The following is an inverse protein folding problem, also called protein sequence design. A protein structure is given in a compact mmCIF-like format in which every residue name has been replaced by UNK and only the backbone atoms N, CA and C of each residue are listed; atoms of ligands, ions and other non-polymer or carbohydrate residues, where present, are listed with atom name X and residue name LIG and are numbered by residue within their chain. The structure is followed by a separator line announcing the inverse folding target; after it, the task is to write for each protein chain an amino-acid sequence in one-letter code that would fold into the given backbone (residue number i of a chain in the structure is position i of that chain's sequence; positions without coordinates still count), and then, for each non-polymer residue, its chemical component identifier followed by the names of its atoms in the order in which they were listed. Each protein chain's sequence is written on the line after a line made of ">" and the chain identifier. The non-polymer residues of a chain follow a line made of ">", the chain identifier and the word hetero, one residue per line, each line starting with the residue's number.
data_IF_778494504563
#
_entry.id   IF_778494504563
#
_cell.length_a   1.000
_cell.length_b   1.000
_cell.length_c   1.000
_cell.angle_alpha   90.00
_cell.angle_beta   90.00
_cell.angle_gamma   90.00
#
_symmetry.space_group_name_H-M   'P 1'
#
loop_
_entity.id
_entity.type
_entity.pdbx_description
1 polymer ?
#
# COMPACT_ATOMS: atom_id res chain seq x y z
N UNK A 1 2.96 19.68 26.15
CA UNK A 1 1.85 19.68 25.82
C UNK A 1 1.50 20.06 27.66
N UNK A 2 1.23 21.08 27.63
CA UNK A 2 0.69 21.09 29.07
C UNK A 2 -1.03 21.29 28.96
N UNK A 3 -1.58 20.22 30.12
CA UNK A 3 -3.03 19.85 30.41
C UNK A 3 -2.96 21.45 31.25
N UNK A 4 -3.87 22.47 30.75
CA UNK A 4 -4.50 23.61 31.10
C UNK A 4 -5.33 23.03 32.14
N UNK A 5 -5.09 23.20 33.21
CA UNK A 5 -6.30 23.24 34.50
C UNK A 5 -7.38 23.99 34.55
N UNK A 6 -8.63 23.34 33.54
CA UNK A 6 -9.95 24.03 33.22
C UNK A 6 -10.31 23.77 34.81
N UNK A 7 -10.00 23.56 36.26
CA UNK A 7 -10.74 23.69 37.20
C UNK A 7 -10.56 24.97 37.72
N UNK A 8 -11.80 26.08 38.04
CA UNK A 8 -11.92 27.10 39.05
C UNK A 8 -11.58 28.31 37.93
N UNK A 9 -13.08 28.83 36.92
CA UNK A 9 -13.25 30.32 36.55
C UNK A 9 -14.48 30.23 37.38
N UNK A 10 -14.53 31.05 39.09
CA UNK A 10 -15.48 31.08 39.52
C UNK A 10 -16.80 32.20 38.27
N UNK A 11 -17.65 31.48 37.84
CA UNK A 11 -18.56 32.68 37.40
C UNK A 11 -18.57 34.19 38.10
N UNK A 12 -17.98 35.06 37.07
CA UNK A 12 -18.55 36.35 37.69
C UNK A 12 -20.06 36.11 38.30
N UNK A 13 -20.00 37.03 38.88
CA UNK A 13 -21.31 37.28 39.97
C UNK A 13 -21.92 38.12 38.76
N UNK A 14 -23.33 37.65 38.33
CA UNK A 14 -23.82 38.53 37.35
C UNK A 14 -24.58 39.40 38.66
N UNK A 15 -24.13 40.66 38.80
CA UNK A 15 -24.50 41.68 38.88
C UNK A 15 -25.85 42.70 38.37
N UNK A 16 -26.92 41.54 38.54
CA UNK A 16 -27.86 42.12 37.94
C UNK A 16 -28.32 43.56 38.47
N UNK A 17 -28.50 44.71 37.40
CA UNK A 17 -29.10 45.89 38.32
C UNK A 17 -30.28 46.39 38.85
N UNK A 18 -30.05 47.04 40.21
CA UNK A 18 -31.32 46.85 41.05
C UNK A 18 -32.76 47.02 40.25
N UNK A 19 -33.70 46.52 41.00
CA UNK A 19 -34.84 46.42 40.35
C UNK A 19 -35.45 48.24 40.71
N UNK A 20 -36.51 48.44 39.45
CA UNK A 20 -36.08 49.92 39.59
C UNK A 20 -37.89 50.16 40.28
N UNK A 21 -38.61 48.89 40.47
CA UNK A 21 -39.61 48.85 41.22
C UNK A 21 -39.82 49.67 42.86
N UNK A 22 -38.79 49.97 43.25
CA UNK A 22 -38.98 50.72 44.35
C UNK A 22 -39.09 52.15 44.25
N UNK A 23 -38.29 52.24 43.12
CA UNK A 23 -38.21 53.92 42.51
C UNK A 23 -39.75 54.27 42.07
N UNK A 24 -40.09 53.29 40.86
CA UNK A 24 -41.11 53.64 40.51
C UNK A 24 -42.28 53.82 41.14
N UNK A 25 -42.39 52.89 42.40
CA UNK A 25 -43.66 52.69 43.65
C UNK A 25 -43.24 54.32 44.22
N UNK A 26 -42.33 54.76 44.61
CA UNK A 26 -42.62 56.00 45.54
C UNK A 26 -42.47 57.15 44.12
N UNK A 27 -42.61 57.35 43.09
CA UNK A 27 -43.26 57.76 42.16
C UNK A 27 -44.15 57.64 42.26
N UNK A 28 -45.06 56.64 42.38
CA UNK A 28 -46.69 56.61 42.22
C UNK A 28 -46.85 57.11 43.39
N UNK A 29 -46.75 56.86 44.66
CA UNK A 29 -47.11 57.31 45.62
C UNK A 29 -47.21 59.09 45.88
N UNK A 30 -46.13 59.80 45.40
CA UNK A 30 -45.93 61.11 44.88
C UNK A 30 -47.13 61.48 44.13
N UNK A 31 -47.86 60.72 43.46
CA UNK A 31 -49.25 61.56 42.69
C UNK A 31 -50.42 60.87 43.38
N UNK A 32 -50.67 60.36 44.83
CA UNK A 32 -51.41 59.58 45.85
C UNK A 32 -52.13 60.88 46.56
N UNK A 33 -52.91 61.22 46.54
CA UNK A 33 -54.02 61.98 47.37
C UNK A 33 -53.29 62.73 48.70
N UNK A 34 -52.56 61.83 49.14
CA UNK A 34 -51.53 62.62 50.38
C UNK A 34 -50.49 63.61 49.97
N UNK A 35 -50.35 64.01 48.91
CA UNK A 35 -49.54 65.17 48.60
C UNK A 35 -50.07 66.24 47.98
N UNK A 36 -51.35 66.28 48.07
CA UNK A 36 -52.40 67.53 47.51
C UNK A 36 -52.49 68.74 48.47
N UNK A 37 -51.38 69.04 49.44
CA UNK A 37 -51.14 69.97 50.54
C UNK A 37 -49.93 69.94 50.14
N UNK A 38 -49.06 69.31 50.18
CA UNK A 38 -47.82 69.77 50.23
C UNK A 38 -47.25 71.01 49.59
N UNK A 39 -46.09 71.52 50.25
CA UNK A 39 -45.16 72.55 49.52
C UNK A 39 -45.05 71.69 47.73
N UNK A 40 -45.28 72.70 47.15
CA UNK A 40 -44.86 72.31 45.51
C UNK A 40 -43.55 72.21 45.11
N UNK A 41 -42.43 73.53 45.90
CA UNK A 41 -40.95 73.08 45.46
C UNK A 41 -40.71 71.47 46.42
N UNK A 42 -41.20 71.28 47.43
CA UNK A 42 -40.73 69.99 48.04
C UNK A 42 -41.15 68.75 47.25
N UNK A 43 -42.14 68.68 46.85
CA UNK A 43 -42.65 67.90 45.58
C UNK A 43 -41.77 67.89 44.49
N UNK A 44 -41.72 68.92 43.95
CA UNK A 44 -41.12 68.63 42.54
C UNK A 44 -38.86 68.56 42.67
N UNK A 45 -38.36 68.57 43.96
CA UNK A 45 -36.88 67.95 44.46
C UNK A 45 -36.78 66.77 44.47
N UNK A 46 -38.35 66.12 45.01
CA UNK A 46 -38.18 64.46 45.15
C UNK A 46 -38.58 64.22 43.92
N UNK A 47 -39.62 64.00 43.24
CA UNK A 47 -39.60 63.88 41.93
C UNK A 47 -38.24 64.03 40.79
N UNK A 48 -37.57 64.97 41.03
CA UNK A 48 -36.05 65.39 40.73
C UNK A 48 -35.19 64.44 40.89
N UNK A 49 -35.53 63.86 42.38
CA UNK A 49 -34.18 62.88 42.56
C UNK A 49 -34.77 61.55 42.38
N UNK A 50 -36.15 61.08 42.36
CA UNK A 50 -36.10 59.77 42.19
C UNK A 50 -36.14 59.55 40.25
N UNK A 51 -35.95 60.71 39.92
CA UNK A 51 -35.81 60.29 38.00
C UNK A 51 -34.30 60.42 37.80
N UNK A 52 -33.83 61.23 38.68
CA UNK A 52 -32.28 60.97 38.56
C UNK A 52 -31.68 59.77 38.88
N UNK A 53 -32.19 58.94 39.86
CA UNK A 53 -32.22 57.77 40.55
C UNK A 53 -32.61 56.54 39.46
N UNK A 54 -33.68 56.79 38.51
CA UNK A 54 -34.34 55.99 37.57
C UNK A 54 -33.59 56.10 36.40
N UNK A 55 -32.40 56.96 36.06
CA UNK A 55 -31.99 57.85 34.59
C UNK A 55 -30.31 56.91 34.93
N UNK A 56 -30.28 56.49 36.38
CA UNK A 56 -29.10 55.65 36.82
C UNK A 56 -29.22 54.75 36.95
N UNK A 57 -30.39 53.83 37.13
CA UNK A 57 -30.86 52.53 37.13
C UNK A 57 -31.07 52.23 35.12
N UNK A 58 -31.31 53.18 34.37
CA UNK A 58 -31.80 52.39 33.21
C UNK A 58 -30.08 52.39 32.48
N UNK A 59 -28.94 53.80 33.07
CA UNK A 59 -27.76 53.52 32.22
C UNK A 59 -26.74 52.47 32.89
N UNK A 60 -27.19 51.97 34.22
CA UNK A 60 -26.78 50.77 34.74
C UNK A 60 -26.87 49.42 34.07
N UNK A 61 -28.37 49.19 33.52
CA UNK A 61 -28.91 48.41 33.18
C UNK A 61 -28.33 48.15 31.61
N UNK A 62 -28.44 49.51 31.30
CA UNK A 62 -27.75 49.15 29.18
C UNK A 62 -25.81 48.79 29.59
N UNK A 63 -25.20 49.28 30.46
CA UNK A 63 -24.03 49.35 30.62
C UNK A 63 -23.95 47.82 30.76
N UNK A 64 -24.37 46.86 32.23
CA UNK A 64 -24.68 45.69 32.34
C UNK A 64 -24.91 44.87 30.61
N UNK A 65 -25.72 45.41 29.74
CA UNK A 65 -26.36 44.53 28.86
C UNK A 65 -25.80 44.60 27.70
N UNK A 66 -24.69 45.92 27.74
CA UNK A 66 -23.56 45.84 26.64
C UNK A 66 -22.65 44.78 27.26
N UNK A 67 -21.90 44.92 28.46
CA UNK A 67 -20.67 43.49 29.45
C UNK A 67 -21.16 42.70 28.52
N UNK A 68 -22.23 41.86 28.86
CA UNK A 68 -23.14 40.84 28.67
C UNK A 68 -22.82 40.55 27.30
N UNK A 69 -23.42 41.23 26.55
CA UNK A 69 -23.13 41.01 24.97
C UNK A 69 -21.91 40.80 24.68
N UNK A 70 -20.33 41.83 25.38
CA UNK A 70 -19.33 41.93 25.45
C UNK A 70 -18.75 39.94 25.42
N UNK A 71 -18.64 39.95 26.52
CA UNK A 71 -18.50 38.41 27.55
C UNK A 71 -19.36 36.88 26.40
N UNK A 72 -19.93 37.31 26.31
CA UNK A 72 -20.55 36.42 24.57
C UNK A 72 -20.36 36.20 23.98
N UNK A 73 -19.83 37.38 22.85
CA UNK A 73 -19.03 37.66 21.86
C UNK A 73 -17.48 37.38 22.02
N UNK A 74 -16.82 37.27 22.98
CA UNK A 74 -15.50 37.20 23.17
C UNK A 74 -15.66 35.44 23.62
N UNK A 75 -16.42 34.97 24.34
CA UNK A 75 -16.52 33.03 24.85
C UNK A 75 -17.03 32.59 23.30
N UNK A 76 -17.61 33.17 22.56
CA UNK A 76 -17.74 32.92 21.11
C UNK A 76 -17.02 32.89 20.54
N UNK A 77 -16.23 33.65 20.33
CA UNK A 77 -14.87 34.43 19.03
C UNK A 77 -14.14 32.96 19.89
N UNK A 78 -13.88 32.81 21.03
CA UNK A 78 -12.82 31.77 21.64
C UNK A 78 -13.42 30.21 21.25
N UNK A 79 -14.55 29.81 20.75
CA UNK A 79 -14.89 28.93 20.83
C UNK A 79 -14.83 28.63 19.15
N UNK A 80 -14.71 29.65 18.49
CA UNK A 80 -14.90 29.47 16.68
C UNK A 80 -13.90 29.46 16.33
N UNK A 81 -12.64 29.83 17.34
CA UNK A 81 -10.90 29.87 16.79
C UNK A 81 -10.62 28.43 16.95
N UNK A 82 -11.23 27.59 18.51
CA UNK A 82 -10.74 26.49 19.16
C UNK A 82 -11.24 25.39 18.15
N UNK A 83 -12.47 25.41 17.10
CA UNK A 83 -13.61 24.66 16.56
C UNK A 83 -12.26 24.82 14.84
N UNK A 84 -11.92 26.02 15.07
CA UNK A 84 -10.76 25.86 13.44
C UNK A 84 -9.64 25.22 13.46
N UNK A 85 -9.06 25.30 14.66
CA UNK A 85 -8.17 24.30 15.20
C UNK A 85 -8.23 22.81 15.36
N UNK A 86 -9.24 22.52 15.66
CA UNK A 86 -9.80 21.04 15.43
C UNK A 86 -9.95 20.50 14.29
N UNK A 87 -10.86 21.68 13.13
CA UNK A 87 -11.05 21.19 11.78
C UNK A 87 -9.88 21.18 11.25
N UNK A 88 -8.63 21.19 11.34
CA UNK A 88 -7.41 21.99 10.64
C UNK A 88 -6.69 20.08 11.06
N UNK A 89 -6.93 20.32 12.45
CA UNK A 89 -5.81 18.62 12.91
C UNK A 89 -6.77 17.53 12.23
N UNK A 90 -8.38 17.43 12.24
CA UNK A 90 -8.93 16.33 11.62
C UNK A 90 -8.99 16.56 9.79
N UNK A 91 -8.63 17.44 9.48
CA UNK A 91 -8.05 17.46 8.17
C UNK A 91 -6.41 16.78 7.89
N UNK A 92 -5.47 16.99 8.94
CA UNK A 92 -4.11 16.29 9.18
C UNK A 92 -4.14 15.19 9.38
N UNK A 93 -5.09 14.42 10.01
CA UNK A 93 -5.55 13.38 10.24
C UNK A 93 -6.23 12.47 9.51
N UNK A 94 -6.78 12.97 8.56
CA UNK A 94 -7.45 12.47 7.09
C UNK A 94 -6.80 12.62 6.13
N UNK A 95 -5.56 13.21 5.89
CA UNK A 95 -4.36 13.31 5.34
C UNK A 95 -3.26 12.23 5.53
N UNK A 96 -3.03 11.82 6.54
CA UNK A 96 -2.16 10.84 7.12
C UNK A 96 -2.78 9.34 7.08
N UNK A 97 -3.97 9.63 7.34
CA UNK A 97 -4.45 8.40 7.47
C UNK A 97 -4.69 7.76 5.69
N UNK A 98 -4.47 8.61 4.71
CA UNK A 98 -4.79 8.46 3.37
C UNK A 98 -3.22 7.95 2.54
N UNK A 99 -2.45 8.64 3.27
CA UNK A 99 -0.62 8.45 2.50
C UNK A 99 -0.41 7.23 3.61
N UNK A 100 -0.71 6.88 4.70
CA UNK A 100 -0.85 5.87 5.31
C UNK A 100 -1.23 4.13 4.62
N UNK A 101 -2.85 4.39 4.37
CA UNK A 101 -3.21 4.00 3.25
C UNK A 101 -2.80 3.43 2.07
N UNK A 102 -2.12 4.08 0.99
CA UNK A 102 -1.53 4.41 0.36
C UNK A 102 -0.07 3.80 -0.08
N UNK A 103 0.50 4.37 1.43
CA UNK A 103 2.15 2.63 1.69
C UNK A 103 1.73 1.80 2.21
N UNK A 104 0.74 1.03 2.28
CA UNK A 104 -0.08 -0.07 2.90
C UNK A 104 -0.83 -0.87 1.47
N UNK A 105 -0.93 0.02 0.49
CA UNK A 105 -0.97 -0.63 -0.44
C UNK A 105 0.06 -1.19 -1.74
N UNK A 106 0.99 -0.56 -1.05
CA UNK A 106 2.40 -0.75 -1.96
C UNK A 106 2.93 -2.64 -1.38
N UNK A 107 2.33 -3.30 -3.27
CA UNK A 107 2.30 -4.75 -3.25
C UNK A 107 3.78 -4.68 -3.84
N UNK A 108 4.52 -5.61 -3.25
CA UNK A 108 5.99 -5.92 -3.95
C UNK A 108 5.81 -6.95 -4.47
N UNK A 109 6.55 -7.70 -5.48
CA UNK A 109 6.36 -8.48 -5.89
C UNK A 109 6.72 -9.96 -5.62
N UNK A 110 7.92 -9.77 -4.50
CA UNK A 110 8.50 -10.63 -3.41
C UNK A 110 7.41 -11.64 -2.92
N UNK A 111 6.15 -11.00 -2.99
CA UNK A 111 5.33 -11.52 -2.36
C UNK A 111 4.42 -12.74 -3.21
N UNK A 112 4.62 -12.03 -4.62
CA UNK A 112 3.69 -13.17 -5.59
C UNK A 112 4.95 -14.69 -5.95
N UNK A 113 6.13 -14.22 -5.15
CA UNK A 113 7.65 -15.24 -5.85
C UNK A 113 7.01 -16.83 -5.47
N UNK A 114 7.24 -18.01 -6.44
CA UNK A 114 6.65 -19.30 -5.29
C UNK A 114 7.84 -19.35 -4.46
N UNK A 115 8.50 -19.47 -3.72
CA UNK A 115 9.19 -20.37 -3.11
C UNK A 115 9.28 -21.44 -2.74
N UNK A 116 10.21 -22.29 -2.41
CA UNK A 116 10.26 -23.42 -1.54
C UNK A 116 9.51 -23.30 0.07
N UNK A 117 9.41 -24.37 0.11
CA UNK A 117 9.12 -24.36 1.33
C UNK A 117 9.99 -24.37 2.59
N UNK A 118 9.26 -23.92 4.07
CA UNK A 118 9.99 -23.85 5.19
C UNK A 118 10.85 -24.90 5.21
N UNK A 119 10.73 -26.38 5.63
CA UNK A 119 11.08 -27.73 5.69
C UNK A 119 12.58 -27.52 4.31
N UNK A 120 11.79 -27.55 2.85
CA UNK A 120 12.73 -27.75 2.35
C UNK A 120 14.03 -26.61 1.98
N UNK A 121 13.37 -25.56 2.48
CA UNK A 121 14.64 -24.37 2.90
C UNK A 121 15.60 -24.60 3.77
N UNK A 122 15.21 -24.97 5.24
CA UNK A 122 16.32 -25.71 6.02
C UNK A 122 16.90 -26.59 5.65
N UNK A 123 16.23 -27.77 4.68
CA UNK A 123 17.31 -28.64 4.64
C UNK A 123 18.24 -28.54 3.35
N UNK A 124 18.34 -27.39 2.43
CA UNK A 124 18.85 -27.23 1.42
C UNK A 124 20.08 -25.76 1.39
N UNK A 125 19.08 -25.17 2.01
CA UNK A 125 20.08 -23.98 2.18
C UNK A 125 21.27 -24.14 3.13
N UNK A 126 22.84 -23.25 2.39
CA UNK A 126 23.03 -23.47 3.06
C UNK A 126 24.04 -22.60 4.53
N UNK A 127 24.35 -23.46 5.31
CA UNK A 127 24.53 -23.16 7.20
C UNK A 127 24.24 -21.67 7.32
N UNK A 128 25.63 -20.80 6.46
CA UNK A 128 25.35 -19.61 6.39
C UNK A 128 23.99 -18.88 6.55
N UNK A 129 23.13 -19.21 5.47
CA UNK A 129 22.09 -18.70 5.51
C UNK A 129 20.93 -19.71 6.61
N UNK A 130 21.60 -19.96 7.46
CA UNK A 130 20.25 -20.48 8.37
C UNK A 130 20.92 -19.83 9.93
N UNK A 131 22.02 -19.17 9.82
CA UNK A 131 22.02 -18.59 11.04
C UNK A 131 20.94 -18.31 11.94
N UNK A 132 21.14 -18.87 13.57
CA UNK A 132 19.77 -18.52 14.56
C UNK A 132 19.49 -17.04 14.29
N UNK A 133 20.08 -15.84 13.91
CA UNK A 133 20.45 -14.51 14.09
C UNK A 133 19.21 -14.22 12.82
N UNK A 134 19.12 -15.14 12.02
CA UNK A 134 18.77 -14.94 10.57
C UNK A 134 16.86 -15.45 10.57
N UNK A 135 17.31 -16.47 11.54
CA UNK A 135 15.88 -17.49 11.76
C UNK A 135 14.97 -16.71 12.57
N UNK A 136 15.49 -15.92 13.84
CA UNK A 136 14.68 -15.23 14.69
C UNK A 136 14.23 -13.97 14.62
N UNK A 137 14.61 -12.72 13.18
CA UNK A 137 14.26 -11.89 12.35
C UNK A 137 13.70 -12.51 11.05
N UNK A 138 12.45 -12.16 11.28
CA UNK A 138 10.94 -12.57 9.72
C UNK A 138 11.73 -12.03 8.57
N UNK A 139 12.41 -10.67 8.93
CA UNK A 139 12.92 -9.79 7.64
C UNK A 139 13.84 -10.22 7.13
N UNK A 140 15.24 -11.02 7.87
CA UNK A 140 16.19 -11.38 7.54
C UNK A 140 16.00 -13.00 7.04
N UNK A 141 15.33 -13.64 7.40
CA UNK A 141 14.89 -15.01 6.79
C UNK A 141 14.52 -14.55 5.55
N UNK A 142 13.44 -13.61 5.36
CA UNK A 142 12.49 -13.79 4.09
C UNK A 142 14.03 -13.15 2.93
N UNK A 143 14.82 -12.48 3.45
CA UNK A 143 15.85 -12.45 2.39
C UNK A 143 16.72 -13.15 2.44
N UNK A 144 17.16 -14.11 3.42
CA UNK A 144 18.03 -15.23 2.97
C UNK A 144 16.94 -16.08 1.90
N UNK A 145 16.04 -16.56 2.31
CA UNK A 145 15.06 -17.51 1.44
C UNK A 145 15.09 -16.51 0.22
N UNK A 146 14.73 -15.74 -0.08
CA UNK A 146 15.05 -14.79 -1.74
C UNK A 146 16.15 -15.14 -2.21
N UNK A 147 17.37 -14.99 -1.62
CA UNK A 147 18.21 -14.87 -2.01
C UNK A 147 18.86 -16.56 -2.29
N UNK A 148 18.44 -17.54 -1.89
CA UNK A 148 18.38 -18.90 -1.92
C UNK A 148 17.68 -18.89 -3.17
N UNK A 149 16.42 -18.89 -3.37
CA UNK A 149 16.04 -19.14 -4.36
C UNK A 149 16.58 -18.23 -5.60
N UNK A 150 16.85 -17.09 -5.83
CA UNK A 150 17.87 -16.96 -7.04
C UNK A 150 18.76 -17.25 -7.19
N UNK A 151 19.83 -18.19 -5.93
CA UNK A 151 20.57 -18.59 -6.60
C UNK A 151 20.01 -19.98 -7.09
N UNK A 152 19.42 -20.56 -6.71
CA UNK A 152 19.09 -21.80 -7.18
C UNK A 152 18.31 -22.17 -8.93
N UNK A 153 17.53 -20.81 -9.25
CA UNK A 153 16.74 -20.49 -10.00
C UNK A 153 18.07 -20.42 -11.13
N UNK A 154 19.45 -19.85 -11.19
CA UNK A 154 20.44 -19.56 -11.36
C UNK A 154 21.01 -20.62 -11.92
N UNK A 155 21.16 -21.61 -10.71
CA UNK A 155 21.88 -22.80 -11.05
C UNK A 155 20.80 -23.74 -12.03
N UNK A 156 19.62 -23.92 -11.79
CA UNK A 156 18.67 -24.18 -12.63
C UNK A 156 18.77 -24.19 -14.46
N UNK A 157 18.61 -22.48 -14.56
CA UNK A 157 18.74 -21.92 -15.83
C UNK A 157 20.49 -22.48 -16.18
N UNK A 158 21.48 -22.38 -15.42
CA UNK A 158 22.82 -22.84 -16.47
C UNK A 158 23.14 -24.32 -16.43
N UNK A 159 22.36 -24.84 -15.94
CA UNK A 159 22.13 -26.85 -16.28
C UNK A 159 21.00 -27.06 -17.35
N UNK A 160 20.12 -26.01 -17.23
CA UNK A 160 19.16 -26.23 -18.62
C UNK A 160 19.75 -26.19 -19.66
N UNK A 161 20.99 -24.83 -19.81
CA UNK A 161 21.36 -24.65 -20.90
C UNK A 161 22.24 -25.69 -21.05
N UNK A 162 23.02 -25.83 -20.56
CA UNK A 162 24.65 -26.74 -20.33
C UNK A 162 23.32 -28.15 -21.08
N UNK A 163 22.73 -28.84 -20.62
CA UNK A 163 21.99 -29.86 -20.88
C UNK A 163 21.31 -29.63 -22.30
N UNK A 164 20.87 -28.56 -22.89
CA UNK A 164 20.11 -27.97 -24.08
C UNK A 164 21.36 -28.30 -25.36
N UNK A 165 22.65 -27.56 -24.89
CA UNK A 165 23.39 -27.78 -26.02
C UNK A 165 24.16 -29.24 -26.27
N UNK A 166 24.36 -30.04 -25.11
CA UNK A 166 24.48 -31.55 -25.02
C UNK A 166 23.57 -32.26 -25.92
N UNK A 167 22.12 -31.60 -25.43
CA UNK A 167 21.04 -32.28 -26.43
C UNK A 167 21.27 -31.89 -28.17
N UNK A 168 21.42 -30.48 -28.28
CA UNK A 168 21.59 -30.41 -29.53
C UNK A 168 22.51 -31.24 -30.28
N UNK A 169 24.33 -31.35 -29.72
CA UNK A 169 25.65 -31.61 -30.41
C UNK A 169 24.64 -33.23 -30.40
N UNK A 170 24.40 -34.31 -29.53
CA UNK A 170 24.11 -35.42 -29.43
C UNK A 170 23.03 -35.77 -30.68
N UNK A 171 22.19 -34.92 -31.03
CA UNK A 171 21.31 -34.94 -32.06
C UNK A 171 22.02 -34.79 -33.41
N UNK A 172 23.03 -33.49 -33.50
CA UNK A 172 24.04 -33.23 -34.78
C UNK A 172 24.84 -34.84 -34.72
N UNK A 173 25.18 -35.61 -33.96
CA UNK A 173 25.98 -36.49 -33.88
C UNK A 173 24.99 -37.52 -34.34
N UNK A 174 23.88 -37.51 -34.55
CA UNK A 174 23.28 -38.90 -34.45
C UNK A 174 22.66 -38.51 -35.83
N UNK A 175 22.69 -37.41 -36.58
CA UNK A 175 22.26 -36.86 -37.72
C UNK A 175 23.58 -37.32 -39.11
N UNK A 176 24.63 -36.92 -38.02
CA UNK A 176 25.92 -37.05 -38.81
C UNK A 176 26.68 -38.93 -39.56
N UNK A 177 26.34 -39.46 -37.70
CA UNK A 177 26.10 -40.77 -37.65
C UNK A 177 25.09 -41.92 -39.09
N UNK A 178 24.09 -41.74 -38.98
CA UNK A 178 22.88 -41.28 -40.06
C UNK A 178 23.77 -41.46 -41.48
N UNK A 179 23.92 -40.07 -41.84
CA UNK A 179 24.03 -39.92 -43.01
C UNK A 179 25.58 -40.47 -43.56
N UNK A 180 26.42 -41.39 -42.58
CA UNK A 180 27.74 -42.16 -42.66
C UNK A 180 26.60 -43.57 -42.91
N UNK A 181 26.09 -43.91 -42.18
CA UNK A 181 25.33 -45.47 -42.06
C UNK A 181 24.84 -45.56 -43.66
N UNK A 182 23.94 -44.43 -44.02
CA UNK A 182 23.41 -44.28 -45.43
C UNK A 182 24.06 -44.60 -46.97
N UNK A 183 25.49 -44.06 -46.19
CA UNK A 183 26.77 -43.96 -47.36
C UNK A 183 27.31 -45.38 -46.88
N UNK A 184 27.72 -46.22 -46.30
CA UNK A 184 28.17 -47.45 -45.96
C UNK A 184 27.06 -48.48 -46.84
N UNK A 185 25.70 -48.38 -46.23
CA UNK A 185 24.62 -49.07 -47.18
C UNK A 185 25.09 -48.93 -48.56
N UNK A 186 24.71 -47.69 -49.21
CA UNK A 186 24.32 -47.74 -50.56
C UNK A 186 26.36 -48.45 -51.25
N UNK A 187 27.10 -48.13 -50.70
CA UNK A 187 28.55 -48.91 -51.26
C UNK A 187 28.43 -50.47 -50.70
N UNK A 188 27.61 -50.79 -49.71
CA UNK A 188 27.67 -52.11 -50.03
C UNK A 188 26.56 -52.88 -50.29
N UNK A 189 25.65 -52.33 -50.75
CA UNK A 189 24.86 -52.91 -52.51
C UNK A 189 25.48 -52.46 -53.63
N UNK A 190 26.39 -51.74 -53.45
CA UNK A 190 27.15 -51.86 -54.64
C UNK A 190 28.42 -52.96 -54.65
N UNK A 191 28.85 -53.24 -53.74
CA UNK A 191 29.59 -53.95 -53.50
C UNK A 191 28.70 -55.27 -54.06
N UNK A 192 27.65 -55.71 -52.97
CA UNK A 192 27.05 -56.84 -53.84
C UNK A 192 26.53 -56.88 -55.09
N UNK A 193 26.17 -55.88 -55.72
CA UNK A 193 26.02 -56.03 -57.40
C UNK A 193 27.36 -56.31 -57.91
N UNK A 194 28.33 -56.13 -57.90
CA UNK A 194 29.18 -56.23 -58.53
C UNK A 194 29.99 -57.57 -58.29
N UNK A 195 29.85 -58.14 -56.70
CA UNK A 195 30.13 -59.67 -56.53
C UNK A 195 29.41 -60.56 -57.34
N UNK A 196 28.19 -60.48 -57.23
CA UNK A 196 27.09 -61.39 -58.09
C UNK A 196 27.12 -61.22 -59.35
N UNK A 197 27.66 -60.25 -60.03
CA UNK A 197 28.12 -59.92 -61.40
C UNK A 197 29.79 -60.56 -61.93
N UNK A 198 30.65 -60.48 -60.97
CA UNK A 198 31.20 -61.37 -61.24
C UNK A 198 31.31 -62.95 -60.91
N UNK A 199 30.82 -63.52 -59.69
CA UNK A 199 29.96 -64.40 -59.88
C UNK A 199 29.61 -65.20 -60.58
N UNK A 200 28.47 -64.05 -61.48
CA UNK A 200 27.92 -64.86 -62.76
C UNK A 200 28.89 -64.96 -63.91
N UNK A 201 30.09 -64.10 -64.17
CA UNK A 201 30.97 -63.99 -65.45
C UNK A 201 31.96 -65.11 -64.64
N UNK A 202 32.51 -65.97 -63.47
CA UNK A 202 33.06 -66.61 -63.05
C UNK A 202 32.30 -68.08 -63.48
N UNK A 203 31.07 -68.12 -63.26
CA UNK A 203 30.16 -69.33 -63.71
C UNK A 203 30.13 -69.56 -64.89
N UNK A 204 30.36 -68.52 -65.59
CA UNK A 204 30.24 -68.72 -67.16
C UNK A 204 31.28 -69.26 -68.19
N UNK A 205 32.56 -68.76 -66.98
CA UNK A 205 33.87 -69.37 -67.71
C UNK A 205 34.29 -70.36 -66.75
N UNK A 206 33.71 -70.95 -65.83
CA UNK A 206 33.57 -72.15 -65.20
C UNK A 206 33.22 -73.49 -66.00
N UNK A 207 32.01 -73.37 -67.10
CA UNK A 207 31.53 -74.09 -67.54
C UNK A 207 32.51 -75.15 -68.45
N UNK A 208 32.47 -76.71 -68.44
CA UNK A 208 33.65 -77.30 -68.57
C UNK A 208 33.46 -77.32 -70.18
N UNK A 209 35.08 -76.58 -71.10
CA UNK A 209 35.05 -76.87 -72.35
C UNK A 209 34.17 -78.24 -72.92
N UNK A 210 32.97 -78.52 -73.74
CA UNK A 210 33.24 -79.64 -74.94
C UNK A 210 34.15 -79.69 -75.53
N UNK A 211 34.49 -80.94 -75.94
CA UNK A 211 36.13 -81.75 -76.54
C UNK A 211 35.75 -81.51 -78.17
N UNK A 212 37.18 -81.25 -78.56
CA UNK A 212 36.77 -80.68 -80.31
C UNK A 212 36.33 -82.18 -81.07
N UNK A 213 35.08 -81.57 -81.86
CA UNK A 213 34.34 -82.85 -82.80
C UNK A 213 35.65 -83.31 -84.24
N UNK A 214 36.16 -84.01 -84.48
CA UNK A 214 37.19 -84.55 -85.18
C UNK A 214 36.21 -84.50 -86.62
N UNK A 215 37.18 -83.43 -87.39
CA UNK A 215 37.70 -83.96 -88.71
C UNK A 215 37.63 -85.26 -89.78
N UNK A 216 36.77 -85.73 -90.45
CA UNK A 216 37.13 -86.49 -91.44
C UNK A 216 35.87 -86.85 -92.65
N UNK A 217 36.41 -87.95 -93.77
CA UNK A 217 36.17 -86.67 -95.01
C UNK A 217 35.17 -87.44 -96.47
N UNK A 218 35.16 -87.52 -97.42
CA UNK A 218 34.91 -87.08 -98.60
C UNK A 218 33.29 -88.15 -99.17
N UNK A 219 32.54 -87.67 -99.98
CA UNK A 219 32.93 -88.40 -101.18
C UNK A 219 32.18 -87.16 -102.20
#
# INVERSE_FOLDING_TARGET
>A
MALVDTTNAAAPAHVFPASPDAVVGSLRDLVDSTYLNHDVSAVQIRAGALFARLKALNRAANAATRTHKQETAETRHDMDQTYLGLQNLLYEKRHLEREIEKCRQFASIYQDVPLYTMEEFLERAPEETRAEEILNNEHSLMLSRLQFELAERQRLDKECKRLQTMKDELLKESKTRLATMDKVKVQIDELMKHATDVQSKVAELAKPLEPPVPTEPVS
#
